data_IF_797343062010
#
_entry.id   IF_797343062010
#
_cell.length_a   1.000
_cell.length_b   1.000
_cell.length_c   1.000
_cell.angle_alpha   90.00
_cell.angle_beta   90.00
_cell.angle_gamma   90.00
#
_symmetry.space_group_name_H-M   'P 1'
#
loop_
_entity.id
_entity.type
_entity.pdbx_description
1 polymer ?
#
# COMPACT_ATOMS: atom_id res chain seq x y z
N UNK A 1 56.20 -30.59 -61.75
CA UNK A 1 56.04 -29.12 -61.14
C UNK A 1 54.64 -28.94 -60.57
N UNK A 2 54.24 -29.10 -59.45
CA UNK A 2 52.57 -29.01 -58.62
C UNK A 2 52.88 -27.67 -58.53
N UNK A 3 51.12 -26.87 -59.18
CA UNK A 3 51.06 -25.45 -58.82
C UNK A 3 50.60 -25.03 -57.62
N UNK A 4 51.07 -24.55 -56.63
CA UNK A 4 50.55 -23.49 -55.97
C UNK A 4 49.10 -23.37 -55.69
N UNK A 5 48.63 -24.50 -54.97
CA UNK A 5 47.07 -24.25 -54.35
C UNK A 5 46.67 -22.93 -53.89
N UNK A 6 45.71 -22.09 -54.71
CA UNK A 6 44.96 -20.17 -54.10
C UNK A 6 44.07 -20.81 -52.62
N UNK A 7 44.40 -20.38 -51.92
CA UNK A 7 43.78 -20.70 -50.27
C UNK A 7 42.79 -19.50 -50.78
N UNK A 8 41.88 -19.75 -50.89
CA UNK A 8 40.31 -18.66 -50.72
C UNK A 8 40.59 -17.84 -49.63
N UNK A 9 40.58 -16.28 -49.95
CA UNK A 9 40.78 -15.18 -48.96
C UNK A 9 38.79 -15.29 -47.74
N UNK A 10 39.53 -15.55 -46.67
CA UNK A 10 38.26 -15.86 -45.94
C UNK A 10 36.65 -14.29 -45.54
N UNK A 11 36.48 -14.54 -46.51
CA UNK A 11 35.12 -13.38 -46.47
C UNK A 11 34.84 -12.60 -45.03
N UNK A 12 35.59 -11.65 -44.46
CA UNK A 12 35.19 -11.16 -42.93
C UNK A 12 33.16 -11.01 -43.10
N UNK A 13 32.74 -10.38 -44.15
CA UNK A 13 31.02 -9.80 -43.86
C UNK A 13 30.51 -11.33 -43.88
N UNK A 14 30.47 -12.50 -44.77
CA UNK A 14 30.26 -13.48 -44.60
C UNK A 14 30.19 -14.20 -42.81
N UNK A 15 31.16 -14.10 -42.03
CA UNK A 15 31.48 -14.59 -40.98
C UNK A 15 30.50 -13.60 -39.78
N UNK A 16 30.91 -12.57 -40.27
CA UNK A 16 29.97 -11.60 -39.32
C UNK A 16 28.64 -11.68 -39.71
N UNK A 17 27.33 -12.10 -41.00
CA UNK A 17 26.58 -12.25 -40.89
C UNK A 17 26.04 -13.44 -40.43
N UNK A 18 26.59 -14.75 -40.13
CA UNK A 18 26.48 -16.38 -39.54
C UNK A 18 26.13 -15.58 -38.23
N UNK A 19 27.09 -14.51 -37.51
CA UNK A 19 27.12 -14.50 -36.07
C UNK A 19 25.96 -13.79 -35.90
N UNK A 20 25.50 -12.40 -36.91
CA UNK A 20 24.05 -11.71 -36.40
C UNK A 20 23.31 -12.73 -36.56
N UNK A 21 23.09 -13.52 -38.12
CA UNK A 21 22.00 -15.14 -37.89
C UNK A 21 22.00 -15.79 -36.42
N UNK A 22 22.99 -15.89 -35.53
CA UNK A 22 22.79 -16.88 -34.30
C UNK A 22 22.37 -16.07 -33.40
N UNK A 23 22.76 -14.79 -33.65
CA UNK A 23 22.52 -13.66 -31.97
C UNK A 23 21.09 -13.68 -32.25
N UNK A 24 20.72 -13.24 -33.73
CA UNK A 24 18.75 -13.51 -33.93
C UNK A 24 18.25 -14.60 -33.46
N UNK A 25 18.59 -15.39 -33.49
CA UNK A 25 17.85 -16.73 -33.48
C UNK A 25 17.78 -17.14 -32.22
N UNK A 26 19.12 -16.60 -31.11
CA UNK A 26 19.41 -16.82 -29.69
C UNK A 26 18.26 -15.79 -29.00
N UNK A 27 17.91 -14.33 -29.58
CA UNK A 27 16.98 -13.60 -28.97
C UNK A 27 15.56 -14.32 -29.59
N UNK A 28 14.99 -14.86 -30.94
CA UNK A 28 13.93 -15.52 -30.74
C UNK A 28 13.63 -16.35 -29.82
N UNK A 29 14.70 -17.30 -29.53
CA UNK A 29 14.51 -18.38 -28.30
C UNK A 29 14.43 -17.94 -26.95
N UNK A 30 14.88 -17.08 -26.71
CA UNK A 30 14.75 -16.09 -25.42
C UNK A 30 12.99 -15.33 -25.20
N UNK A 31 12.75 -14.78 -26.09
CA UNK A 31 11.75 -14.27 -26.55
C UNK A 31 10.45 -15.40 -26.43
N UNK A 32 10.60 -16.37 -27.29
CA UNK A 32 9.53 -17.86 -26.55
C UNK A 32 9.50 -18.06 -25.71
N UNK A 33 10.62 -18.20 -25.13
CA UNK A 33 10.68 -18.72 -23.73
C UNK A 33 9.93 -17.69 -22.74
N UNK A 34 10.34 -16.42 -22.81
CA UNK A 34 9.66 -15.45 -21.68
C UNK A 34 8.60 -15.70 -22.08
N UNK A 35 7.85 -15.77 -23.59
CA UNK A 35 6.10 -15.86 -23.59
C UNK A 35 5.84 -17.21 -22.96
N UNK A 36 6.47 -17.98 -23.48
CA UNK A 36 5.71 -19.59 -22.36
C UNK A 36 5.75 -19.36 -21.53
N UNK A 37 6.66 -19.06 -20.80
CA UNK A 37 6.59 -18.24 -18.93
C UNK A 37 6.02 -17.33 -18.53
N UNK A 38 5.08 -16.54 -19.30
CA UNK A 38 4.45 -15.38 -18.95
C UNK A 38 2.87 -15.88 -19.49
N UNK A 39 2.21 -16.78 -20.32
CA UNK A 39 1.71 -17.68 -20.14
C UNK A 39 1.28 -18.76 -19.28
N UNK A 40 2.21 -19.72 -19.16
CA UNK A 40 2.08 -20.68 -17.83
C UNK A 40 1.88 -20.01 -16.51
N UNK A 41 2.56 -18.36 -16.10
CA UNK A 41 2.42 -17.59 -15.40
C UNK A 41 1.04 -17.65 -14.76
N UNK A 42 0.39 -16.68 -16.55
CA UNK A 42 -0.78 -16.46 -16.77
C UNK A 42 -2.24 -17.90 -16.05
N UNK A 43 -1.80 -18.27 -17.11
CA UNK A 43 -2.75 -20.22 -16.57
C UNK A 43 -2.89 -20.10 -15.22
N UNK A 44 -1.38 -20.42 -14.56
CA UNK A 44 -1.72 -20.83 -12.89
C UNK A 44 -2.85 -19.85 -12.40
N UNK A 45 -2.57 -18.12 -12.90
CA UNK A 45 -3.31 -17.05 -12.08
C UNK A 45 -4.41 -17.11 -12.07
N UNK A 46 -4.87 -18.12 -13.36
CA UNK A 46 -6.50 -18.46 -13.64
C UNK A 46 -7.32 -19.31 -13.26
N UNK A 47 -6.36 -20.56 -12.60
CA UNK A 47 -6.37 -21.87 -11.98
C UNK A 47 -6.81 -21.03 -10.73
N UNK A 48 -6.42 -20.40 -10.07
CA UNK A 48 -6.33 -19.85 -8.79
C UNK A 48 -7.96 -18.97 -9.40
N UNK A 49 -9.41 -19.61 -9.05
CA UNK A 49 -9.91 -19.03 -8.98
C UNK A 49 -10.77 -17.55 -7.84
N UNK A 50 -11.09 -16.77 -8.12
CA UNK A 50 -11.26 -15.67 -7.51
C UNK A 50 -12.29 -15.95 -6.04
N UNK A 51 -12.92 -17.16 -6.58
CA UNK A 51 -14.30 -17.89 -5.95
C UNK A 51 -13.33 -18.80 -4.76
N UNK A 52 -12.25 -19.50 -4.67
CA UNK A 52 -11.39 -19.81 -3.73
C UNK A 52 -11.31 -19.27 -3.15
N UNK A 53 -10.69 -17.63 -3.12
CA UNK A 53 -9.89 -16.77 -2.82
C UNK A 53 -11.07 -15.83 -1.80
N UNK A 54 -12.41 -15.57 -2.09
CA UNK A 54 -13.37 -15.00 -1.29
C UNK A 54 -13.88 -16.08 -0.31
N UNK A 55 -13.89 -17.87 -1.00
CA UNK A 55 -14.16 -18.76 0.60
C UNK A 55 -12.88 -18.25 0.93
N UNK A 56 -11.49 -18.61 1.24
CA UNK A 56 -10.77 -18.15 1.73
C UNK A 56 -10.86 -17.39 2.88
N UNK A 57 -10.59 -16.28 2.32
CA UNK A 57 -11.15 -14.57 2.91
C UNK A 57 -12.39 -14.74 3.75
N UNK A 58 -13.42 -15.09 3.65
CA UNK A 58 -14.68 -15.45 4.45
C UNK A 58 -14.40 -16.49 5.46
N UNK A 59 -13.23 -17.37 5.97
CA UNK A 59 -12.55 -17.81 6.95
C UNK A 59 -11.83 -17.34 7.72
N UNK A 60 -11.58 -15.74 7.56
CA UNK A 60 -10.73 -14.69 8.40
C UNK A 60 -12.20 -14.27 9.47
N UNK A 61 -11.26 -13.73 10.77
CA UNK A 61 -11.83 -12.65 11.89
C UNK A 61 -12.10 -11.78 10.70
N UNK A 62 -13.12 -11.03 11.30
CA UNK A 62 -13.73 -9.91 10.36
C UNK A 62 -12.95 -8.69 10.45
N UNK A 63 -11.95 -8.52 11.31
CA UNK A 63 -10.83 -7.23 11.31
C UNK A 63 -9.36 -7.32 10.08
N UNK A 64 -9.79 -8.73 9.88
CA UNK A 64 -8.61 -9.51 9.02
C UNK A 64 -8.96 -9.31 7.94
N UNK A 65 -10.65 -9.42 7.65
CA UNK A 65 -11.48 -9.61 6.70
C UNK A 65 -11.36 -8.12 5.86
N UNK A 66 -11.43 -7.11 6.49
CA UNK A 66 -11.08 -6.05 5.81
C UNK A 66 -10.14 -5.40 4.86
N UNK A 67 -9.27 -5.37 6.06
CA UNK A 67 -7.50 -5.21 6.01
C UNK A 67 -7.05 -6.14 4.42
N UNK A 68 -7.67 -7.17 4.46
CA UNK A 68 -7.11 -8.29 3.36
C UNK A 68 -7.70 -7.72 1.90
N UNK A 69 -9.31 -7.34 2.23
CA UNK A 69 -9.71 -7.25 0.93
C UNK A 69 -9.34 -6.20 0.44
N UNK A 70 -9.31 -4.64 1.23
CA UNK A 70 -8.60 -3.88 1.05
C UNK A 70 -7.02 -3.70 0.06
N UNK A 71 -6.04 -4.72 0.86
CA UNK A 71 -4.96 -5.05 -0.10
C UNK A 71 -5.17 -5.25 -1.41
N UNK A 72 -6.16 -6.47 -1.35
CA UNK A 72 -6.35 -7.05 -2.39
C UNK A 72 -6.86 -6.18 -3.88
N UNK A 73 -8.02 -5.06 -3.29
CA UNK A 73 -8.80 -4.13 -4.03
C UNK A 73 -7.63 -3.19 -4.98
N UNK A 74 -6.56 -2.64 -3.78
CA UNK A 74 -5.58 -1.93 -4.25
C UNK A 74 -4.35 -2.67 -5.19
N UNK A 75 -4.06 -3.71 -4.79
CA UNK A 75 -3.03 -4.61 -5.66
C UNK A 75 -3.65 -4.96 -6.89
N UNK A 76 -4.83 -4.94 -7.45
CA UNK A 76 -5.44 -5.38 -8.51
C UNK A 76 -6.09 -4.86 -8.97
N UNK A 77 -5.45 -3.19 -8.96
CA UNK A 77 -5.92 -2.31 -9.91
C UNK A 77 -4.59 -1.31 -10.42
N UNK A 78 -4.61 -1.38 -11.90
CA UNK A 78 -3.52 -0.40 -12.56
C UNK A 78 -3.72 0.68 -11.99
N UNK A 79 -3.95 1.79 -11.56
CA UNK A 79 -3.85 3.07 -10.89
C UNK A 79 -3.77 2.82 -9.35
N UNK A 80 -2.87 3.93 -8.94
CA UNK A 80 -3.14 4.09 -7.42
C UNK A 80 -3.57 5.37 -6.91
N UNK A 81 -4.01 5.95 -8.13
CA UNK A 81 -4.96 7.29 -7.77
C UNK A 81 -5.85 7.20 -7.27
N UNK A 82 -6.89 7.69 -6.61
CA UNK A 82 -7.88 7.59 -6.17
C UNK A 82 -8.56 6.49 -5.42
N UNK A 83 -7.71 6.03 -4.76
CA UNK A 83 -8.07 4.90 -3.80
C UNK A 83 -9.28 5.28 -2.39
N UNK A 84 -10.57 4.68 -2.81
CA UNK A 84 -11.60 4.97 -1.65
C UNK A 84 -11.10 4.00 -0.54
N UNK A 85 -10.76 4.55 0.29
CA UNK A 85 -10.57 4.00 1.97
C UNK A 85 -11.95 3.48 2.47
N UNK A 86 -12.48 2.60 3.23
CA UNK A 86 -13.04 2.48 3.92
C UNK A 86 -13.01 3.36 5.20
N UNK A 87 -14.16 3.44 6.37
CA UNK A 87 -13.39 4.20 7.22
C UNK A 87 -12.74 3.44 8.53
N UNK A 88 -13.26 2.16 8.75
CA UNK A 88 -12.70 1.51 9.63
C UNK A 88 -10.69 1.09 8.77
N UNK A 89 -10.70 1.09 8.00
CA UNK A 89 -9.72 0.29 7.13
C UNK A 89 -8.56 1.71 7.78
N UNK A 90 -9.39 3.19 7.72
CA UNK A 90 -8.73 3.98 8.01
C UNK A 90 -8.48 4.18 9.27
N UNK A 91 -9.52 3.67 9.88
CA UNK A 91 -9.18 4.06 11.75
C UNK A 91 -7.54 3.07 12.21
N UNK A 92 -8.02 2.21 11.75
CA UNK A 92 -6.54 0.94 11.68
C UNK A 92 -5.44 1.52 11.39
N UNK A 93 -5.40 2.01 10.02
CA UNK A 93 -3.98 2.86 9.20
C UNK A 93 -3.90 4.10 10.45
N UNK A 94 -4.90 4.85 11.31
CA UNK A 94 -4.33 6.09 11.98
C UNK A 94 -3.74 5.35 12.94
N UNK A 95 -4.09 4.13 14.14
CA UNK A 95 -4.36 3.47 15.16
C UNK A 95 -2.49 3.12 14.69
N UNK A 96 -2.53 2.29 13.85
CA UNK A 96 -0.38 1.82 13.43
C UNK A 96 0.23 2.82 13.47
N UNK A 97 -0.44 4.14 12.77
CA UNK A 97 0.62 5.40 12.77
C UNK A 97 0.68 6.04 14.08
N UNK A 98 -0.46 6.10 14.80
CA UNK A 98 -0.15 6.44 16.35
C UNK A 98 0.79 5.69 17.27
N UNK A 99 1.15 4.30 17.01
CA UNK A 99 1.76 3.46 17.36
C UNK A 99 3.21 3.50 17.14
N UNK A 100 3.46 3.59 15.97
CA UNK A 100 5.06 3.66 15.49
C UNK A 100 4.55 5.03 13.48
N UNK A 101 5.51 5.63 13.82
CA UNK A 101 5.15 6.70 12.19
C UNK A 101 6.20 6.27 11.34
N UNK A 102 6.89 5.59 11.92
CA UNK A 102 7.99 5.33 11.26
C UNK A 102 8.50 4.30 10.76
N UNK A 103 7.49 2.88 11.58
CA UNK A 103 6.96 1.99 10.82
C UNK A 103 5.85 2.02 9.73
N UNK A 104 5.07 2.88 9.99
CA UNK A 104 3.73 3.19 8.85
C UNK A 104 4.66 3.48 7.67
N UNK A 105 5.17 4.25 7.55
CA UNK A 105 6.03 5.28 6.36
C UNK A 105 6.81 3.78 5.73
N UNK A 106 7.17 3.21 6.38
CA UNK A 106 8.09 2.40 6.12
C UNK A 106 7.02 1.16 5.38
N UNK A 107 6.16 0.69 5.85
CA UNK A 107 5.18 -0.18 5.31
C UNK A 107 5.00 0.42 3.61
N UNK A 108 4.46 1.60 4.14
CA UNK A 108 3.38 2.28 2.53
C UNK A 108 5.05 2.37 1.73
N UNK A 109 6.31 2.58 1.68
CA UNK A 109 6.93 2.98 0.90
C UNK A 109 7.85 1.95 0.03
N UNK A 110 7.66 0.59 0.77
CA UNK A 110 8.00 -0.79 0.44
C UNK A 110 6.80 -1.08 -0.14
N UNK A 111 5.74 -0.80 0.06
CA UNK A 111 4.25 -1.31 -1.12
C UNK A 111 4.01 -2.59 -0.09
N UNK A 112 4.37 -2.96 0.69
CA UNK A 112 4.07 -4.29 1.88
C UNK A 112 2.59 -4.48 2.06
N UNK A 113 2.06 -3.02 2.11
CA UNK A 113 0.42 -2.93 2.57
C UNK A 113 -0.43 -1.53 1.56
N UNK A 114 -1.77 -1.94 0.93
CA UNK A 114 -1.81 -0.86 0.40
C UNK A 114 -2.54 0.24 1.60
N UNK A 115 -1.32 1.22 1.91
CA UNK A 115 -1.78 2.15 3.45
C UNK A 115 -1.81 3.78 2.49
N UNK A 116 -2.70 4.17 3.14
CA UNK A 116 -3.05 5.55 2.41
C UNK A 116 -1.71 6.59 2.78
N UNK A 117 -2.08 7.62 2.10
CA UNK A 117 -1.17 8.60 1.93
C UNK A 117 -0.64 9.30 3.66
N UNK A 118 -0.22 10.34 3.97
CA UNK A 118 -0.31 11.15 4.83
C UNK A 118 -1.15 12.52 4.63
N UNK A 119 -1.58 13.26 3.41
CA UNK A 119 -2.32 13.58 2.69
C UNK A 119 -3.67 13.15 2.76
N UNK A 120 -3.88 11.99 2.48
CA UNK A 120 -5.71 11.17 2.69
C UNK A 120 -5.60 11.05 4.03
N UNK A 121 -4.86 10.40 4.96
CA UNK A 121 -5.09 10.67 6.32
C UNK A 121 -5.60 12.00 6.88
N UNK A 122 -4.85 12.93 6.65
CA UNK A 122 -5.08 14.18 6.83
C UNK A 122 -6.65 14.82 6.88
N UNK A 123 -6.50 14.22 5.26
CA UNK A 123 -8.26 14.44 4.85
C UNK A 123 -9.12 14.15 5.62
N UNK A 124 -8.80 12.94 6.15
CA UNK A 124 -9.76 11.91 6.83
C UNK A 124 -9.84 12.22 8.22
N UNK A 125 -8.85 13.21 8.81
CA UNK A 125 -8.71 13.45 10.01
C UNK A 125 -9.53 15.14 10.08
N UNK A 126 -9.67 15.90 9.32
CA UNK A 126 -10.27 16.99 9.36
C UNK A 126 -11.52 17.25 9.17
N UNK A 127 -12.70 15.89 8.61
CA UNK A 127 -13.81 15.65 8.67
C UNK A 127 -14.13 15.88 10.54
N UNK A 128 -12.85 15.05 11.30
CA UNK A 128 -12.92 15.62 13.05
C UNK A 128 -12.75 17.16 13.59
N UNK A 129 -13.99 17.50 13.79
CA UNK A 129 -13.69 18.95 13.99
C UNK A 129 -13.20 18.65 16.19
N UNK A 130 -12.55 18.92 16.01
CA UNK A 130 -11.62 19.09 17.47
C UNK A 130 -11.67 20.78 17.64
N UNK A 131 -12.30 21.03 18.62
CA UNK A 131 -12.66 22.49 18.82
C UNK A 131 -12.39 22.49 20.55
N UNK A 132 -12.09 23.50 21.25
CA UNK A 132 -11.73 23.60 22.71
C UNK A 132 -13.20 22.93 23.68
N UNK A 133 -12.89 22.73 24.77
CA UNK A 133 -13.95 22.26 25.09
C UNK A 133 -14.33 20.35 25.13
N UNK A 134 -15.77 19.67 25.37
CA UNK A 134 -15.80 18.42 25.06
C UNK A 134 -16.58 18.66 23.80
N UNK A 135 -16.17 17.42 23.45
CA UNK A 135 -16.70 16.87 22.28
C UNK A 135 -18.76 15.83 22.56
N UNK A 136 -19.62 17.03 22.55
CA UNK A 136 -20.62 16.14 22.69
C UNK A 136 -21.26 14.53 21.60
N UNK A 137 -20.42 14.72 20.53
CA UNK A 137 -20.78 13.03 19.80
C UNK A 137 -20.10 12.18 21.13
N UNK A 138 -18.77 12.25 21.73
CA UNK A 138 -17.72 11.45 22.18
C UNK A 138 -18.70 11.24 23.23
N UNK A 139 -19.32 12.17 24.35
CA UNK A 139 -19.79 12.04 25.54
C UNK A 139 -21.28 11.49 25.19
N UNK A 140 -21.50 11.30 24.29
CA UNK A 140 -23.21 10.65 23.90
C UNK A 140 -22.49 9.17 23.61
N UNK A 141 -21.25 9.00 22.65
CA UNK A 141 -20.98 7.41 22.57
C UNK A 141 -20.69 6.73 24.36
N UNK A 142 -19.88 7.88 25.23
CA UNK A 142 -19.72 7.39 26.39
C UNK A 142 -20.86 6.93 27.15
N UNK A 143 -21.83 8.02 26.72
CA UNK A 143 -23.46 7.58 27.54
C UNK A 143 -23.93 6.62 27.62
N UNK A 144 -24.11 6.47 26.03
CA UNK A 144 -24.87 5.16 25.76
C UNK A 144 -23.78 3.95 26.10
N UNK A 145 -22.85 3.76 26.05
CA UNK A 145 -21.85 2.53 26.98
C UNK A 145 -21.78 2.44 28.19
N UNK A 146 -22.28 3.66 29.14
CA UNK A 146 -22.51 3.94 29.95
C UNK A 146 -23.54 3.30 31.08
N UNK A 147 -24.72 3.79 29.84
CA UNK A 147 -25.74 2.85 30.24
C UNK A 147 -26.48 1.29 30.11
N UNK A 148 -24.91 0.63 29.52
CA UNK A 148 -25.22 -0.76 29.26
C UNK A 148 -24.72 -1.41 30.38
N UNK A 149 -23.88 -0.56 31.42
CA UNK A 149 -22.83 -1.15 32.26
C UNK A 149 -23.87 -1.01 33.67
N UNK A 150 -23.06 -2.41 34.77
CA UNK A 150 -23.54 -2.60 35.73
C UNK A 150 -23.14 -1.13 37.12
N UNK A 151 -24.54 -1.30 38.27
CA UNK A 151 -24.01 0.20 38.94
C UNK A 151 -23.02 0.28 39.35
N UNK A 152 -22.30 -0.65 39.85
CA UNK A 152 -20.42 -0.92 40.25
C UNK A 152 -19.61 0.10 39.17
N UNK A 153 -19.75 -0.34 38.09
CA UNK A 153 -18.92 -0.37 37.30
C UNK A 153 -19.37 0.88 36.37
N UNK A 154 -20.36 1.94 36.36
CA UNK A 154 -20.89 3.41 36.50
C UNK A 154 -20.04 4.27 37.34
N UNK A 155 -19.51 3.82 38.56
CA UNK A 155 -19.18 4.83 39.26
C UNK A 155 -17.69 5.08 38.63
N UNK A 156 -16.99 5.86 38.26
CA UNK A 156 -15.92 5.96 37.69
C UNK A 156 -15.47 7.48 38.09
N UNK A 157 -14.24 7.71 38.48
CA UNK A 157 -13.74 9.39 38.80
C UNK A 157 -13.25 9.27 37.30
N UNK A 158 -12.95 10.98 37.45
CA UNK A 158 -12.59 11.53 36.41
C UNK A 158 -11.73 12.63 36.66
N UNK A 159 -9.89 12.38 36.84
CA UNK A 159 -8.80 12.76 36.77
C UNK A 159 -8.64 13.78 35.66
N UNK A 160 -8.90 15.25 36.26
CA UNK A 160 -8.21 16.20 35.37
C UNK A 160 -6.56 16.70 36.27
N UNK A 161 -5.89 16.93 35.15
CA UNK A 161 -4.46 17.35 35.35
C UNK A 161 -4.46 18.22 34.13
N UNK A 162 -3.54 19.55 34.70
CA UNK A 162 -3.14 20.84 33.65
C UNK A 162 -1.96 20.64 33.59
N UNK A 163 -1.87 20.43 32.07
CA UNK A 163 -0.51 20.67 32.28
C UNK A 163 -0.46 21.99 31.14
N UNK A 164 1.15 22.70 31.75
CA UNK A 164 1.69 23.64 31.50
C UNK A 164 2.35 23.65 29.91
N UNK A 165 1.83 24.25 29.13
CA UNK A 165 2.50 24.47 27.62
C UNK A 165 3.02 25.36 27.49
N UNK A 166 3.97 25.54 26.66
CA UNK A 166 4.91 26.57 26.00
C UNK A 166 4.20 27.73 25.59
N UNK A 167 4.10 29.50 26.43
CA UNK A 167 3.70 30.24 25.27
C UNK A 167 4.51 30.78 24.08
N UNK A 168 3.06 30.52 22.93
CA UNK A 168 3.62 30.67 21.76
C UNK A 168 2.30 30.89 20.81
N UNK A 169 2.59 31.21 19.71
CA UNK A 169 1.32 31.83 18.78
C UNK A 169 1.31 31.04 17.92
N UNK A 170 0.11 29.83 17.93
CA UNK A 170 -0.03 28.87 16.96
C UNK A 170 -1.29 29.71 15.71
N UNK A 171 -0.54 29.70 14.06
CA UNK A 171 -1.55 29.91 13.18
C UNK A 171 -2.13 28.46 12.60
N UNK A 172 -3.09 28.24 12.88
CA UNK A 172 -4.16 26.99 12.31
C UNK A 172 -4.15 27.02 10.86
N UNK A 173 -4.20 28.46 10.13
CA UNK A 173 -4.55 28.52 8.61
C UNK A 173 -3.34 28.39 7.77
N UNK A 174 -1.83 28.60 8.40
CA UNK A 174 -1.13 28.72 7.78
C UNK A 174 -0.54 27.29 6.98
N UNK A 175 -0.72 26.43 6.33
CA UNK A 175 -0.44 25.84 5.21
C UNK A 175 1.26 25.56 4.93
N UNK A 176 1.42 26.56 4.67
CA UNK A 176 2.91 26.73 3.34
C UNK A 176 3.85 27.83 4.43
N UNK A 177 3.87 28.54 5.61
CA UNK A 177 5.00 29.18 6.03
C UNK A 177 5.80 28.21 6.80
N UNK A 178 7.03 27.52 6.80
CA UNK A 178 8.08 27.17 7.57
C UNK A 178 8.59 28.13 8.35
N UNK A 179 7.44 29.11 8.60
CA UNK A 179 8.01 30.51 9.89
C UNK A 179 8.81 29.70 11.22
N UNK A 180 9.65 29.82 11.42
CA UNK A 180 10.59 29.56 12.38
C UNK A 180 9.85 31.36 12.56
N UNK A 181 9.64 31.52 13.44
CA UNK A 181 9.51 32.77 14.39
C UNK A 181 10.01 32.76 15.73
#
# INVERSE_FOLDING_TARGET
MKAPVSIPARNPAAHRLKLLKRETVRLQNHASKLEHQLNTMIAKKKAIRRKDLKAKIALLLAKQREAKLNIFKVATRESTRDIRYPNQWVLECLIMKMKSSQLYEYLRKEQVLALPSKTTLQKYLKCYKTGFGFSEKVLDVIRKKVSAMDGFSRHRGFIVDINETSKGIFCSHCRTCGCIC
#
